data_IF_233132051690
#
_entry.id   IF_233132051690
#
_cell.length_a   1.000
_cell.length_b   1.000
_cell.length_c   1.000
_cell.angle_alpha   90.00
_cell.angle_beta   90.00
_cell.angle_gamma   90.00
#
_symmetry.space_group_name_H-M   'P 1'
#
loop_
_entity.id
_entity.type
_entity.pdbx_description
1 polymer ?
#
# COMPACT_ATOMS: atom_id res chain seq x y z
N UNK A 1 -69.86 -62.89 5.82
CA UNK A 1 -69.34 -63.76 4.35
C UNK A 1 -68.53 -62.98 3.83
N UNK A 2 -67.27 -63.50 3.12
CA UNK A 2 -66.38 -65.10 3.46
C UNK A 2 -64.95 -64.35 2.83
N UNK A 3 -64.03 -65.11 3.69
CA UNK A 3 -63.48 -66.75 4.29
C UNK A 3 -62.59 -66.26 4.96
N UNK A 4 -62.19 -67.47 6.41
CA UNK A 4 -61.30 -67.12 7.13
C UNK A 4 -59.69 -68.32 6.28
N UNK A 5 -58.59 -67.91 6.30
CA UNK A 5 -57.55 -69.54 6.67
C UNK A 5 -56.11 -68.94 7.26
N UNK A 6 -55.65 -68.88 8.26
CA UNK A 6 -54.75 -70.29 9.05
C UNK A 6 -54.02 -70.59 7.57
N UNK A 7 -52.56 -71.05 7.91
CA UNK A 7 -52.11 -71.33 9.26
C UNK A 7 -50.61 -72.15 9.20
N UNK A 8 -49.43 -71.94 9.86
CA UNK A 8 -48.65 -71.64 11.45
C UNK A 8 -47.65 -71.41 11.65
N UNK A 9 -47.16 -70.74 12.18
CA UNK A 9 -46.32 -70.52 13.26
C UNK A 9 -45.16 -71.45 13.14
N UNK A 10 -43.80 -70.75 13.03
CA UNK A 10 -42.91 -70.86 14.46
C UNK A 10 -41.69 -70.36 14.71
N UNK A 11 -41.83 -69.50 15.83
CA UNK A 11 -40.90 -69.45 16.76
C UNK A 11 -39.17 -68.51 15.63
N UNK A 12 -38.97 -66.91 16.33
CA UNK A 12 -38.93 -66.95 17.55
C UNK A 12 -36.96 -66.85 17.97
N UNK A 13 -36.40 -65.84 17.70
CA UNK A 13 -35.78 -64.99 19.18
C UNK A 13 -35.17 -63.22 18.53
N UNK A 14 -35.73 -62.22 19.61
CA UNK A 14 -34.87 -60.79 19.25
C UNK A 14 -34.18 -60.61 20.46
N UNK A 15 -33.18 -60.39 20.41
CA UNK A 15 -33.02 -59.48 21.35
C UNK A 15 -32.05 -57.83 20.70
N UNK A 16 -33.03 -56.88 21.44
CA UNK A 16 -32.32 -55.78 21.31
C UNK A 16 -30.82 -55.36 21.13
N UNK A 17 -30.38 -54.15 20.39
CA UNK A 17 -29.45 -53.61 20.43
C UNK A 17 -28.82 -52.07 19.57
N UNK A 18 -28.33 -51.01 20.08
CA UNK A 18 -28.40 -49.82 19.15
C UNK A 18 -27.97 -49.37 18.27
N UNK A 19 -28.15 -48.19 17.95
CA UNK A 19 -27.63 -47.84 16.45
C UNK A 19 -26.38 -47.15 16.51
N UNK A 20 -25.39 -47.50 15.26
CA UNK A 20 -24.31 -47.15 15.21
C UNK A 20 -24.13 -46.34 13.74
N UNK A 21 -24.03 -44.97 13.89
CA UNK A 21 -23.10 -44.20 13.11
C UNK A 21 -22.30 -44.40 12.24
N UNK A 22 -23.11 -44.38 11.03
CA UNK A 22 -22.16 -43.63 9.71
C UNK A 22 -22.43 -42.81 9.41
N UNK A 23 -21.86 -41.71 9.36
CA UNK A 23 -21.95 -40.21 8.77
C UNK A 23 -20.57 -40.39 7.51
N UNK A 24 -21.29 -40.24 6.49
CA UNK A 24 -20.34 -40.01 5.61
C UNK A 24 -19.03 -38.79 5.37
N UNK A 25 -18.45 -38.38 5.85
CA UNK A 25 -17.14 -37.82 6.00
C UNK A 25 -16.71 -37.57 4.45
N UNK A 26 -17.15 -36.21 4.02
CA UNK A 26 -16.63 -35.58 2.61
C UNK A 26 -15.55 -35.20 2.96
N UNK A 27 -14.61 -35.14 3.62
CA UNK A 27 -13.48 -34.78 3.40
C UNK A 27 -12.56 -34.46 2.53
N UNK A 28 -12.72 -33.64 1.89
CA UNK A 28 -12.01 -33.06 0.57
C UNK A 28 -10.44 -32.45 1.39
N UNK A 29 -9.77 -33.73 1.65
CA UNK A 29 -8.28 -33.32 2.15
C UNK A 29 -7.20 -33.34 0.59
N UNK A 30 -7.76 -32.38 -0.24
CA UNK A 30 -6.32 -31.36 -1.02
C UNK A 30 -5.08 -31.40 0.32
N UNK A 31 -3.83 -32.36 -0.01
CA UNK A 31 -2.92 -31.81 0.82
C UNK A 31 -2.84 -30.71 0.96
N UNK A 32 -2.52 -30.20 2.23
CA UNK A 32 -2.23 -28.49 2.44
C UNK A 32 -0.86 -28.21 1.92
N UNK A 33 -0.50 -27.98 1.45
CA UNK A 33 0.83 -27.69 0.89
C UNK A 33 1.62 -26.41 1.71
N UNK A 34 2.11 -27.67 2.75
CA UNK A 34 3.18 -26.90 3.57
C UNK A 34 3.49 -25.79 3.55
N UNK A 35 3.21 -24.26 3.77
CA UNK A 35 3.66 -22.95 3.78
C UNK A 35 5.22 -23.43 4.18
N UNK A 36 6.10 -22.73 3.55
CA UNK A 36 7.40 -23.47 3.15
C UNK A 36 8.24 -22.08 3.51
N UNK A 37 7.58 -21.10 2.76
CA UNK A 37 8.54 -20.10 2.06
C UNK A 37 7.71 -18.84 1.42
N UNK A 38 8.02 -17.83 1.87
CA UNK A 38 7.43 -16.65 1.06
C UNK A 38 8.65 -15.72 0.30
N UNK A 39 8.00 -15.31 -1.10
CA UNK A 39 9.27 -14.67 -2.21
C UNK A 39 8.64 -13.43 -2.01
N UNK A 40 8.95 -12.77 -1.56
CA UNK A 40 8.93 -10.93 -1.52
C UNK A 40 9.72 -10.23 -2.47
N UNK A 41 8.96 -9.74 -2.95
CA UNK A 41 9.27 -8.26 -4.48
C UNK A 41 9.29 -7.26 -3.61
N UNK A 42 10.83 -7.00 -4.03
CA UNK A 42 12.03 -5.65 -3.54
C UNK A 42 11.98 -4.75 -4.51
N UNK A 43 11.75 -3.48 -4.34
CA UNK A 43 11.72 -2.21 -5.04
C UNK A 43 13.29 -1.93 -5.69
N UNK A 44 14.28 -1.96 -6.42
CA UNK A 44 15.30 -1.40 -6.77
C UNK A 44 16.49 -2.34 -5.25
N UNK A 45 17.62 -1.83 -5.67
CA UNK A 45 18.95 -2.53 -5.03
C UNK A 45 18.58 -2.14 -3.49
N UNK A 46 18.07 -0.91 -3.07
CA UNK A 46 18.30 -0.60 -1.79
C UNK A 46 17.23 -1.27 -1.17
N UNK A 47 16.08 -1.79 -1.43
CA UNK A 47 15.13 -2.69 -0.51
C UNK A 47 15.98 -3.99 -1.13
N UNK A 48 16.17 -4.50 -2.38
CA UNK A 48 17.03 -5.50 -1.95
C UNK A 48 18.04 -6.41 -0.96
N UNK A 49 18.40 -5.02 -0.74
CA UNK A 49 19.54 -5.23 0.52
C UNK A 49 18.99 -5.69 1.33
N UNK A 50 18.16 -4.51 2.12
CA UNK A 50 17.28 -5.28 3.21
C UNK A 50 16.48 -6.31 3.24
N UNK A 51 16.20 -6.81 2.08
CA UNK A 51 15.01 -8.17 1.79
C UNK A 51 16.16 -9.19 2.22
N UNK A 52 17.23 -9.03 1.36
CA UNK A 52 18.18 -9.90 1.94
C UNK A 52 18.80 -10.08 3.00
N UNK A 53 19.28 -9.43 4.24
CA UNK A 53 19.35 -8.87 5.16
C UNK A 53 18.35 -10.08 6.11
N UNK A 54 16.81 -9.99 5.78
CA UNK A 54 15.84 -9.95 6.10
C UNK A 54 15.36 -12.10 6.33
N UNK A 55 15.95 -12.12 4.78
CA UNK A 55 16.08 -13.47 3.89
C UNK A 55 16.46 -14.45 5.20
N UNK A 56 18.47 -13.90 5.04
CA UNK A 56 19.32 -14.57 6.07
C UNK A 56 18.89 -14.99 7.38
N UNK A 57 18.26 -13.55 8.08
CA UNK A 57 17.86 -13.42 9.79
C UNK A 57 16.02 -14.60 9.57
N UNK A 58 15.34 -14.32 8.58
CA UNK A 58 14.00 -15.59 8.68
C UNK A 58 14.45 -17.38 8.76
N UNK A 59 15.80 -17.15 8.80
CA UNK A 59 16.20 -18.84 8.22
C UNK A 59 15.76 -19.52 6.97
N UNK A 60 15.58 -18.73 5.75
CA UNK A 60 14.75 -18.66 4.87
C UNK A 60 13.20 -18.78 4.72
N UNK A 61 12.67 -18.94 5.41
CA UNK A 61 11.44 -18.34 5.48
C UNK A 61 11.04 -17.56 4.28
N UNK A 62 11.95 -16.21 4.52
CA UNK A 62 11.62 -15.29 3.30
C UNK A 62 12.69 -14.93 2.20
N UNK A 63 12.29 -15.31 1.01
CA UNK A 63 12.99 -15.67 -0.21
C UNK A 63 12.72 -13.75 -1.11
N UNK A 64 14.00 -13.53 -1.58
CA UNK A 64 13.90 -12.67 -1.96
C UNK A 64 14.00 -12.44 -3.31
N UNK A 65 12.79 -11.94 -4.45
CA UNK A 65 12.49 -11.76 -6.00
C UNK A 65 12.71 -9.49 -5.95
N UNK A 66 13.49 -9.62 -6.99
CA UNK A 66 13.32 -7.89 -7.44
C UNK A 66 12.80 -7.59 -8.55
N UNK A 67 12.38 -6.02 -8.50
CA UNK A 67 12.08 -5.43 -9.70
C UNK A 67 12.47 -3.77 -9.95
N UNK A 68 12.67 -3.04 -11.08
CA UNK A 68 12.75 -2.13 -10.87
C UNK A 68 11.73 -0.96 -10.91
N UNK A 69 10.53 -1.05 -10.58
CA UNK A 69 9.14 -0.41 -10.35
C UNK A 69 8.31 -1.33 -9.54
N UNK A 70 6.95 -0.60 -8.50
CA UNK A 70 6.17 -0.61 -7.98
C UNK A 70 5.01 -1.99 -9.30
N UNK A 71 4.80 -1.25 -10.27
CA UNK A 71 3.93 -2.43 -11.47
C UNK A 71 5.09 -3.92 -12.15
N UNK A 72 6.48 -3.59 -11.72
CA UNK A 72 7.01 -5.00 -12.25
C UNK A 72 7.06 -6.12 -11.01
N UNK A 73 6.80 -5.24 -9.84
CA UNK A 73 6.69 -6.45 -9.02
C UNK A 73 5.09 -6.68 -8.87
N UNK A 74 4.00 -5.97 -9.16
CA UNK A 74 2.84 -6.56 -9.01
C UNK A 74 2.98 -7.15 -10.28
N UNK A 75 2.93 -7.38 -11.25
CA UNK A 75 3.30 -8.49 -12.52
C UNK A 75 3.94 -9.85 -12.20
N UNK A 76 5.06 -9.74 -11.34
CA UNK A 76 5.83 -10.89 -10.72
C UNK A 76 5.37 -11.52 -9.77
N UNK A 77 4.10 -10.67 -9.48
CA UNK A 77 3.50 -11.64 -8.36
C UNK A 77 2.15 -12.37 -8.90
N UNK A 78 1.57 -11.30 -9.90
CA UNK A 78 0.65 -12.44 -10.57
C UNK A 78 0.74 -13.50 -11.39
N UNK A 79 2.56 -13.33 -12.00
CA UNK A 79 2.63 -14.76 -12.28
C UNK A 79 3.64 -15.82 -11.73
N UNK A 80 3.38 -15.57 -10.53
CA UNK A 80 4.46 -16.67 -9.78
C UNK A 80 5.94 -16.52 -9.80
N UNK A 81 6.17 -15.13 -9.91
CA UNK A 81 7.72 -15.55 -10.36
C UNK A 81 8.03 -14.82 -8.29
N UNK A 82 7.45 -14.21 -8.22
CA UNK A 82 7.13 -13.31 -6.39
C UNK A 82 6.02 -14.37 -6.23
N UNK A 83 5.90 -13.75 -4.60
CA UNK A 83 4.63 -13.87 -3.95
C UNK A 83 3.71 -12.79 -3.11
N UNK A 84 4.42 -12.10 -2.18
CA UNK A 84 3.97 -11.07 -1.90
C UNK A 84 4.81 -9.16 -1.89
N UNK A 85 4.24 -8.29 -1.62
CA UNK A 85 5.01 -6.95 -1.23
C UNK A 85 3.89 -6.34 -0.26
N UNK A 86 4.37 -5.02 0.51
CA UNK A 86 3.97 -4.08 0.53
C UNK A 86 3.38 -3.15 -0.35
N UNK A 87 2.33 -2.14 -0.33
CA UNK A 87 1.81 -2.07 -1.19
C UNK A 87 0.79 -0.36 -0.80
N UNK A 88 1.39 0.85 -0.84
CA UNK A 88 0.19 1.95 -0.86
C UNK A 88 -0.85 1.62 -1.76
N UNK A 89 -2.51 1.86 -0.99
CA UNK A 89 -3.70 2.43 -1.33
C UNK A 89 -3.99 2.16 -2.64
N UNK A 90 -2.75 3.11 -3.93
CA UNK A 90 -3.30 3.38 -4.97
C UNK A 90 -2.25 2.34 -6.17
N UNK A 91 -1.50 1.36 -5.52
CA UNK A 91 -0.94 0.36 -5.94
C UNK A 91 -1.80 -0.74 -5.59
N UNK A 92 -2.67 -0.53 -4.40
CA UNK A 92 -3.61 -2.28 -3.69
C UNK A 92 -4.68 -1.54 -4.98
N UNK A 93 -4.94 -0.35 -5.48
CA UNK A 93 -6.22 -0.76 -6.62
C UNK A 93 -5.59 -1.17 -7.62
N UNK A 94 -4.69 -1.01 -8.58
CA UNK A 94 -3.86 -1.50 -9.57
C UNK A 94 -3.66 -2.90 -9.32
N UNK A 95 -3.28 -3.38 -8.07
CA UNK A 95 -3.36 -4.88 -7.69
C UNK A 95 -4.54 -5.79 -7.88
N UNK A 96 -5.61 -4.94 -7.35
CA UNK A 96 -6.58 -5.80 -6.70
C UNK A 96 -7.26 -5.32 -8.31
N UNK A 97 -7.36 -4.28 -9.36
CA UNK A 97 -7.48 -5.16 -10.73
C UNK A 97 -7.19 -5.82 -11.47
N UNK A 98 -5.49 -6.27 -10.89
CA UNK A 98 -5.26 -7.13 -11.54
C UNK A 98 -5.64 -8.95 -10.78
N UNK A 99 -6.14 -8.78 -10.11
CA UNK A 99 -6.75 -9.92 -9.36
C UNK A 99 -5.81 -10.45 -7.91
N UNK A 100 -5.02 -9.75 -7.79
CA UNK A 100 -4.28 -9.83 -6.04
C UNK A 100 -5.44 -9.41 -5.18
N UNK A 101 -5.06 -9.93 -3.72
CA UNK A 101 -5.66 -10.11 -3.00
C UNK A 101 -4.81 -9.06 -1.82
N UNK A 102 -5.67 -7.86 -0.45
CA UNK A 102 -5.05 -7.77 0.04
C UNK A 102 -4.62 -8.99 1.42
N UNK A 103 -4.03 -8.99 2.21
CA UNK A 103 -3.58 -10.20 3.46
C UNK A 103 -3.51 -9.57 4.67
N UNK A 104 -2.46 -8.54 4.98
CA UNK A 104 -2.44 -7.27 6.12
C UNK A 104 -2.47 -6.22 6.07
N UNK A 105 -3.09 -4.95 6.40
CA UNK A 105 -2.51 -3.94 7.11
C UNK A 105 -1.59 -3.39 7.73
N UNK A 106 -0.55 -2.45 7.22
CA UNK A 106 0.46 -2.28 8.24
C UNK A 106 -0.64 -0.75 8.77
N UNK A 107 -0.37 -0.87 10.33
CA UNK A 107 -0.69 0.30 10.97
C UNK A 107 0.34 0.70 11.81
N UNK A 108 0.34 1.84 11.90
CA UNK A 108 0.56 3.21 12.20
C UNK A 108 0.43 3.99 13.93
N UNK A 109 -0.83 3.95 13.58
CA UNK A 109 -1.00 4.89 15.10
C UNK A 109 -1.46 3.76 16.48
N UNK A 110 -2.02 2.85 16.28
CA UNK A 110 -2.06 1.50 17.44
C UNK A 110 -1.27 0.86 18.08
N UNK A 111 -0.97 0.67 19.00
CA UNK A 111 0.13 0.62 19.97
C UNK A 111 -0.80 -1.04 20.51
N UNK A 112 -1.52 -1.09 20.99
CA UNK A 112 -1.72 -1.99 21.92
C UNK A 112 -3.18 -2.85 20.87
N UNK A 113 -2.94 -4.30 21.20
CA UNK A 113 -3.13 -5.04 20.40
C UNK A 113 -3.30 -4.78 18.98
N UNK A 114 -2.34 -4.30 18.48
CA UNK A 114 -2.03 -3.76 17.09
C UNK A 114 -2.85 -4.25 16.19
N UNK A 115 -2.09 -6.35 16.47
CA UNK A 115 -2.45 -6.81 14.89
C UNK A 115 -4.11 -7.23 14.69
N UNK A 116 -4.85 -7.15 15.62
CA UNK A 116 -6.27 -7.34 16.03
C UNK A 116 -6.88 -6.09 15.72
N UNK A 117 -6.52 -4.61 15.85
CA UNK A 117 -7.19 -3.37 15.79
C UNK A 117 -7.12 -3.10 14.21
N UNK A 118 -8.08 -2.64 13.48
CA UNK A 118 -8.15 -1.78 12.24
C UNK A 118 -8.12 -0.63 11.95
N UNK A 119 -7.18 0.19 11.77
CA UNK A 119 -7.30 1.82 11.31
C UNK A 119 -8.15 2.82 10.63
N UNK A 120 -8.88 3.65 10.86
CA UNK A 120 -9.27 4.36 10.24
C UNK A 120 -8.42 4.82 8.73
N UNK A 121 -7.66 4.61 8.57
CA UNK A 121 -6.49 5.54 7.66
C UNK A 121 -5.60 6.45 8.38
N UNK A 122 -4.30 6.69 7.72
CA UNK A 122 -3.63 8.03 7.86
C UNK A 122 -4.80 9.26 6.57
N UNK A 123 -3.30 10.38 6.65
CA UNK A 123 -4.29 11.59 6.32
C UNK A 123 -3.08 12.13 5.34
N UNK A 124 -4.07 11.92 3.96
CA UNK A 124 -3.22 13.00 2.78
C UNK A 124 -3.40 14.50 2.95
N UNK A 125 -2.04 14.92 2.86
CA UNK A 125 -1.98 16.63 2.90
C UNK A 125 -0.91 17.07 2.14
N UNK A 126 -1.04 18.56 1.88
CA UNK A 126 -0.61 19.58 0.87
C UNK A 126 -0.08 20.38 1.77
N UNK A 127 1.62 20.16 2.01
CA UNK A 127 2.33 20.79 3.05
C UNK A 127 3.37 22.16 2.25
N UNK A 128 3.47 23.16 2.47
CA UNK A 128 4.11 24.23 2.36
C UNK A 128 5.26 24.90 3.47
N UNK A 129 5.70 25.89 2.66
CA UNK A 129 6.99 26.52 3.52
C UNK A 129 6.20 27.29 3.99
N UNK A 130 5.86 27.63 5.62
CA UNK A 130 5.97 28.68 6.58
C UNK A 130 5.81 30.38 5.61
N UNK A 131 7.12 30.84 5.01
CA UNK A 131 8.02 31.64 4.45
C UNK A 131 7.43 32.00 2.91
N UNK A 132 6.65 31.41 2.56
CA UNK A 132 5.73 31.14 1.35
C UNK A 132 4.77 32.51 1.34
N UNK A 133 4.63 33.35 0.26
CA UNK A 133 3.79 34.19 0.42
C UNK A 133 2.23 33.99 0.92
N UNK A 134 1.86 34.50 1.82
CA UNK A 134 0.07 34.29 2.19
C UNK A 134 -0.83 33.68 0.89
N UNK A 135 -0.85 34.38 -0.06
CA UNK A 135 -1.44 33.85 -0.84
C UNK A 135 -1.69 32.44 -1.81
N UNK A 136 -0.23 31.82 -1.56
CA UNK A 136 -0.41 30.53 -1.89
C UNK A 136 -1.16 29.76 -0.93
N UNK A 137 -2.57 29.74 -1.55
CA UNK A 137 -3.26 28.29 -1.33
C UNK A 137 -3.79 27.57 -1.85
N UNK A 138 -4.46 26.24 -1.46
CA UNK A 138 -5.41 25.20 -2.28
C UNK A 138 -5.62 25.88 -3.72
N UNK A 139 -6.64 26.89 -4.10
CA UNK A 139 -7.12 27.42 -5.11
C UNK A 139 -5.70 27.98 -5.78
N UNK A 140 -4.67 28.73 -4.93
CA UNK A 140 -4.02 29.31 -5.92
C UNK A 140 -2.41 28.32 -6.43
N UNK A 141 -2.61 27.12 -6.41
CA UNK A 141 -1.41 26.30 -6.59
C UNK A 141 -1.08 26.49 -8.45
N UNK A 142 -2.01 26.86 -9.37
CA UNK A 142 -1.72 26.79 -10.55
C UNK A 142 -0.62 27.63 -10.81
N UNK A 143 0.77 27.25 -11.72
CA UNK A 143 1.86 27.99 -11.55
C UNK A 143 2.93 27.50 -10.94
N UNK A 144 2.42 27.10 -9.49
CA UNK A 144 3.23 26.52 -8.80
C UNK A 144 4.69 25.47 -9.34
N UNK A 145 5.24 25.52 -8.66
CA UNK A 145 6.10 23.86 -8.37
C UNK A 145 5.55 22.91 -7.38
N UNK A 146 5.06 21.86 -7.69
CA UNK A 146 4.81 20.67 -7.01
C UNK A 146 5.81 19.44 -6.96
N UNK A 147 5.69 18.66 -5.65
CA UNK A 147 6.93 17.56 -5.09
C UNK A 147 5.75 16.46 -4.52
N UNK A 148 5.73 15.40 -5.44
CA UNK A 148 5.08 14.35 -5.24
C UNK A 148 5.43 13.13 -5.15
N UNK A 149 5.13 11.82 -3.67
CA UNK A 149 5.47 10.79 -3.42
C UNK A 149 5.85 9.79 -4.74
N UNK A 150 5.17 9.48 -5.50
CA UNK A 150 5.25 8.97 -7.02
C UNK A 150 3.86 8.97 -7.44
N UNK A 151 3.76 8.92 -9.39
CA UNK A 151 2.49 8.73 -9.62
C UNK A 151 1.90 7.67 -9.09
N UNK A 152 0.48 7.48 -9.51
CA UNK A 152 -0.37 6.54 -9.06
C UNK A 152 -0.61 6.31 -7.39
N UNK A 153 0.17 6.91 -6.80
CA UNK A 153 0.20 6.67 -4.84
C UNK A 153 -0.97 7.56 -4.30
N UNK A 154 -1.60 7.04 -3.44
CA UNK A 154 -2.70 7.55 -2.31
C UNK A 154 -2.01 9.26 -2.33
N UNK A 155 -1.48 9.64 -1.28
CA UNK A 155 -1.19 10.94 -0.51
C UNK A 155 -0.75 11.76 -1.56
N UNK A 156 0.64 11.19 -2.43
CA UNK A 156 1.48 12.19 -3.68
C UNK A 156 0.73 12.30 -4.69
N UNK A 157 -0.31 11.76 -5.48
CA UNK A 157 -1.20 12.06 -6.84
C UNK A 157 -2.95 11.95 -6.49
N UNK A 158 -2.79 10.51 -6.02
CA UNK A 158 -4.32 10.17 -6.80
C UNK A 158 -5.39 11.35 -5.80
N UNK A 159 -4.98 11.40 -4.85
CA UNK A 159 -6.01 12.30 -3.60
C UNK A 159 -5.74 13.39 -4.19
N UNK A 160 -4.30 14.52 -4.64
CA UNK A 160 -4.32 15.78 -4.86
C UNK A 160 -5.18 16.13 -6.17
N UNK A 161 -4.48 14.83 -7.11
CA UNK A 161 -5.01 15.00 -8.64
C UNK A 161 -5.80 14.71 -8.60
N UNK A 162 -7.15 14.02 -7.72
CA UNK A 162 -8.62 14.01 -8.44
C UNK A 162 -8.68 15.29 -7.85
N UNK A 163 -8.97 15.85 -6.80
CA UNK A 163 -9.29 17.18 -5.97
C UNK A 163 -9.40 18.06 -7.32
N UNK A 164 -8.05 18.41 -8.01
CA UNK A 164 -7.32 19.08 -8.91
C UNK A 164 -8.21 18.83 -10.42
N UNK A 165 -8.37 17.44 -10.61
CA UNK A 165 -8.92 17.08 -11.68
C UNK A 165 -10.57 17.14 -11.56
N UNK A 166 -11.09 17.37 -10.83
CA UNK A 166 -12.30 17.94 -10.32
C UNK A 166 -12.57 19.40 -10.95
N UNK A 167 -11.91 20.10 -10.60
CA UNK A 167 -11.45 21.66 -10.65
C UNK A 167 -11.41 22.28 -12.01
N UNK A 168 -10.58 21.06 -12.77
CA UNK A 168 -9.77 21.75 -14.06
C UNK A 168 -10.52 21.06 -15.44
N UNK A 169 -10.91 19.52 -15.32
CA UNK A 169 -11.71 19.06 -15.86
C UNK A 169 -10.84 18.35 -17.04
N UNK A 170 -9.26 18.00 -17.07
CA UNK A 170 -8.10 17.69 -17.86
C UNK A 170 -7.12 16.85 -17.27
N UNK A 171 -6.60 16.46 -17.81
CA UNK A 171 -5.56 15.04 -17.27
C UNK A 171 -4.15 16.16 -17.27
N UNK A 172 -4.33 17.54 -18.19
CA UNK A 172 -2.61 18.10 -18.20
C UNK A 172 -2.38 18.84 -16.88
N UNK A 173 -2.19 17.72 -15.80
CA UNK A 173 -1.38 18.36 -14.85
C UNK A 173 -0.29 19.10 -14.76
N UNK A 174 0.22 18.62 -15.47
CA UNK A 174 2.14 18.96 -16.47
C UNK A 174 1.65 20.88 -16.84
N UNK A 175 0.86 20.92 -17.39
CA UNK A 175 0.01 22.35 -17.74
C UNK A 175 -0.23 23.17 -16.57
N UNK A 176 -0.86 22.63 -15.31
CA UNK A 176 -1.51 23.27 -14.46
C UNK A 176 -0.36 23.39 -13.16
N UNK A 177 0.76 22.74 -12.95
CA UNK A 177 1.68 23.15 -12.41
C UNK A 177 2.78 23.73 -13.42
N UNK A 178 3.82 24.48 -12.89
CA UNK A 178 4.81 25.06 -14.41
C UNK A 178 6.24 24.17 -14.28
N UNK A 179 6.60 23.63 -13.10
CA UNK A 179 7.78 22.41 -12.88
C UNK A 179 7.08 21.52 -11.70
N UNK A 180 7.42 20.69 -11.94
CA UNK A 180 7.48 19.46 -10.59
C UNK A 180 8.60 18.71 -10.47
N UNK A 181 8.60 17.41 -9.43
CA UNK A 181 9.29 16.04 -9.12
C UNK A 181 7.91 15.35 -8.48
N UNK A 182 7.31 14.33 -9.73
CA UNK A 182 6.26 13.15 -9.82
C UNK A 182 6.82 11.74 -10.48
N UNK A 183 7.67 11.17 -9.59
CA UNK A 183 8.70 9.90 -10.15
C UNK A 183 7.82 8.81 -10.43
N UNK A 184 7.63 8.56 -11.99
CA UNK A 184 7.20 7.30 -12.50
C UNK A 184 6.73 8.25 -14.13
N UNK A 185 6.22 9.75 -13.42
CA UNK A 185 5.49 10.62 -15.19
C UNK A 185 6.65 10.43 -15.80
N UNK A 186 6.30 11.16 -17.20
CA UNK A 186 7.18 10.95 -18.29
C UNK A 186 8.30 11.76 -18.00
N UNK A 187 9.49 11.31 -18.47
CA UNK A 187 10.98 12.14 -17.95
C UNK A 187 11.10 13.42 -19.21
N UNK A 188 10.41 13.35 -19.99
CA UNK A 188 10.17 14.91 -20.86
C UNK A 188 9.40 16.13 -20.12
N UNK A 189 8.61 15.40 -19.30
CA UNK A 189 7.52 16.92 -18.68
C UNK A 189 7.95 17.55 -17.31
N UNK A 190 7.15 18.77 -17.81
CA UNK A 190 7.60 19.56 -16.83
C UNK A 190 7.34 19.25 -15.12
N UNK A 191 6.83 18.02 -14.92
CA UNK A 191 6.57 17.08 -13.35
C UNK A 191 7.84 16.32 -13.28
N UNK A 192 8.79 16.44 -14.22
CA UNK A 192 10.25 15.54 -13.93
C UNK A 192 11.20 16.37 -13.89
N UNK A 193 10.75 17.57 -14.37
CA UNK A 193 12.11 18.78 -14.56
C UNK A 193 12.77 19.00 -12.74
N UNK A 194 11.65 19.03 -11.80
CA UNK A 194 13.01 19.18 -10.46
C UNK A 194 13.40 18.24 -9.76
N UNK A 195 13.28 16.70 -10.62
CA UNK A 195 14.20 15.47 -9.66
C UNK A 195 15.01 15.36 -9.96
N UNK A 196 16.14 14.94 -9.35
CA UNK A 196 17.16 15.15 -9.12
C UNK A 196 18.19 13.84 -9.35
N UNK A 197 17.41 12.53 -9.62
CA UNK A 197 18.05 11.41 -9.27
C UNK A 197 18.49 10.78 -8.38
N UNK A 198 19.69 10.01 -8.67
CA UNK A 198 20.49 9.33 -7.75
C UNK A 198 21.89 10.20 -7.39
N UNK A 199 22.43 10.58 -5.97
CA UNK A 199 23.73 11.11 -5.73
C UNK A 199 25.07 10.51 -6.60
N UNK A 200 24.82 9.46 -7.30
CA UNK A 200 26.30 8.78 -7.93
C UNK A 200 25.47 8.76 -10.09
N UNK A 201 24.22 9.14 -10.12
CA UNK A 201 23.81 8.87 -11.57
C UNK A 201 22.78 9.75 -11.45
N UNK A 202 22.60 11.18 -11.85
CA UNK A 202 21.55 11.68 -12.40
C UNK A 202 20.27 11.50 -13.73
N UNK A 203 21.06 10.71 -14.29
CA UNK A 203 20.32 9.95 -15.58
C UNK A 203 18.99 9.42 -14.91
N UNK A 204 19.32 8.90 -13.61
CA UNK A 204 17.97 8.28 -12.50
C UNK A 204 16.89 9.35 -12.26
N UNK A 205 17.20 10.22 -12.63
CA UNK A 205 16.01 11.06 -12.40
C UNK A 205 14.86 10.77 -12.88
N UNK A 206 13.63 11.06 -11.78
CA UNK A 206 12.19 10.36 -11.88
C UNK A 206 11.87 9.32 -11.71
N UNK A 207 12.50 8.13 -12.27
CA UNK A 207 12.45 6.99 -11.57
C UNK A 207 11.46 6.47 -10.24
N UNK A 208 10.87 5.89 -10.54
CA UNK A 208 9.37 5.55 -9.37
C UNK A 208 10.45 4.29 -8.60
N UNK A 209 11.47 5.00 -7.72
CA UNK A 209 11.96 3.99 -7.00
C UNK A 209 13.20 4.87 -6.02
N UNK A 210 13.76 3.83 -5.07
CA UNK A 210 14.70 4.72 -4.68
C UNK A 210 15.94 5.41 -5.15
N UNK A 211 16.42 4.96 -6.11
CA UNK A 211 17.28 5.78 -7.09
C UNK A 211 17.10 7.47 -7.04
N UNK A 212 15.93 7.42 -6.92
CA UNK A 212 15.75 9.03 -6.72
C UNK A 212 15.33 9.81 -5.82
N UNK A 213 16.41 10.54 -5.19
CA UNK A 213 16.10 11.10 -3.79
C UNK A 213 14.85 11.56 -3.77
N UNK A 214 14.31 11.96 -4.69
CA UNK A 214 12.85 12.98 -4.32
C UNK A 214 11.75 11.95 -4.39
N UNK A 215 12.33 10.15 -4.14
CA UNK A 215 11.32 9.31 -4.33
C UNK A 215 10.24 8.91 -2.59
N UNK A 216 9.24 8.80 -2.61
CA UNK A 216 8.72 8.36 -1.33
C UNK A 216 8.37 10.04 -0.39
N UNK A 217 8.28 9.53 0.43
CA UNK A 217 7.21 10.66 1.47
C UNK A 217 8.21 11.58 1.80
N UNK A 218 9.49 11.46 2.35
CA UNK A 218 10.81 11.95 2.49
C UNK A 218 11.31 12.48 1.26
N UNK A 219 11.37 11.72 0.34
CA UNK A 219 11.73 12.86 -0.75
C UNK A 219 10.91 13.35 -1.27
N UNK A 220 9.37 13.68 -1.53
CA UNK A 220 8.70 14.53 -1.10
C UNK A 220 8.44 15.97 -0.85
N UNK A 221 8.99 15.42 0.68
CA UNK A 221 9.09 16.87 1.86
C UNK A 221 10.39 16.89 1.43
N UNK A 222 11.86 16.34 0.91
CA UNK A 222 12.85 17.08 0.27
C UNK A 222 12.82 17.84 -1.05
N UNK A 223 11.94 17.31 -1.67
CA UNK A 223 11.81 18.45 -2.87
C UNK A 223 10.92 19.87 -2.55
N UNK A 224 10.26 19.92 -1.39
CA UNK A 224 10.10 20.90 -0.81
C UNK A 224 10.48 22.00 -0.38
N UNK A 225 11.61 21.30 0.77
CA UNK A 225 12.63 22.27 1.14
C UNK A 225 14.08 22.70 0.15
N UNK A 226 14.18 21.94 -0.67
CA UNK A 226 15.31 21.97 -1.82
C UNK A 226 14.69 22.96 -3.42
N UNK A 227 13.23 22.85 -3.23
CA UNK A 227 13.23 23.30 -4.75
C UNK A 227 11.58 23.56 -5.19
N UNK A 228 10.83 22.75 -4.28
CA UNK A 228 9.35 23.03 -4.83
C UNK A 228 8.58 23.93 -3.95
N UNK A 229 7.47 24.52 -4.19
CA UNK A 229 6.28 25.59 -3.18
C UNK A 229 5.19 24.13 -2.55
N UNK A 230 5.23 23.12 -2.77
CA UNK A 230 3.80 22.53 -2.28
C UNK A 230 4.66 21.03 -2.43
N UNK A 231 4.57 20.40 -1.12
CA UNK A 231 4.61 18.69 -1.00
C UNK A 231 3.07 17.98 -0.96
N UNK A 232 3.13 16.59 -1.54
CA UNK A 232 1.88 16.22 -1.32
C UNK A 232 2.36 14.83 -0.57
N UNK A 233 2.05 14.79 0.51
CA UNK A 233 2.69 13.92 1.70
C UNK A 233 1.42 13.10 2.83
N UNK A 234 1.68 12.52 3.20
CA UNK A 234 1.62 11.99 4.79
C UNK A 234 1.49 13.01 5.61
N UNK A 235 0.89 13.17 6.58
CA UNK A 235 0.67 13.78 7.65
C UNK A 235 2.29 13.91 8.79
N UNK A 236 2.29 12.94 8.62
CA UNK A 236 3.30 12.29 9.81
C UNK A 236 5.17 12.73 9.10
N UNK A 237 4.95 13.26 7.78
CA UNK A 237 6.03 13.20 6.77
C UNK A 237 7.14 14.79 7.64
N UNK A 238 6.21 15.42 7.85
CA UNK A 238 6.85 16.95 8.39
C UNK A 238 7.76 16.37 9.82
N UNK A 239 6.90 15.97 10.46
CA UNK A 239 7.23 15.67 12.05
C UNK A 239 8.01 14.48 12.30
N UNK A 240 8.43 13.86 11.07
CA UNK A 240 9.61 12.78 11.20
C UNK A 240 11.14 13.08 10.27
N UNK A 241 10.67 13.90 9.94
CA UNK A 241 11.55 15.20 9.27
C UNK A 241 11.97 16.43 9.57
N UNK A 242 12.31 16.74 10.52
CA UNK A 242 12.14 18.17 11.58
C UNK A 242 12.80 17.53 12.78
N UNK A 243 12.77 18.89 13.65
CA UNK A 243 13.46 18.72 14.79
C UNK A 243 14.65 17.66 15.17
N UNK A 244 15.56 17.49 14.47
CA UNK A 244 16.69 16.14 14.58
C UNK A 244 15.90 14.76 14.38
N UNK A 245 14.84 14.54 13.88
CA UNK A 245 14.41 13.38 14.05
C UNK A 245 15.04 12.45 12.50
N UNK A 246 15.33 13.39 11.72
CA UNK A 246 16.25 12.81 10.20
C UNK A 246 17.85 13.65 10.74
N UNK A 247 18.58 12.56 10.98
CA UNK A 247 19.84 13.33 11.13
C UNK A 247 20.53 13.64 9.39
N UNK A 248 20.09 13.11 8.20
CA UNK A 248 20.40 13.94 7.12
C UNK A 248 21.04 15.70 7.26
N UNK A 249 21.86 15.42 6.12
CA UNK A 249 22.65 17.01 6.37
C UNK A 249 21.47 18.37 5.52
N UNK A 250 20.25 17.84 4.94
CA UNK A 250 19.30 18.46 4.29
C UNK A 250 18.25 18.55 5.25
N UNK A 251 18.00 17.76 6.63
CA UNK A 251 17.02 17.88 7.20
C UNK A 251 17.29 17.90 8.82
N UNK A 252 18.49 17.86 9.01
CA UNK A 252 18.84 18.01 10.80
C UNK A 252 18.48 19.71 11.56
N UNK A 253 18.50 20.67 10.20
CA UNK A 253 18.32 21.91 11.09
C UNK A 253 16.64 22.38 11.04
N UNK A 254 15.67 21.56 10.39
CA UNK A 254 14.37 21.85 10.24
C UNK A 254 13.86 21.73 10.86
N UNK A 255 12.44 23.23 11.27
CA UNK A 255 11.82 23.29 12.54
C UNK A 255 10.49 22.88 12.04
N UNK A 256 9.56 22.69 12.46
CA UNK A 256 8.60 21.71 12.54
C UNK A 256 7.41 23.07 12.04
N UNK A 257 7.86 24.38 12.32
CA UNK A 257 7.06 25.71 12.69
C UNK A 257 7.92 26.50 11.22
N UNK A 258 8.66 25.71 10.49
CA UNK A 258 8.78 26.38 9.20
C UNK A 258 7.81 25.45 7.71
N UNK A 259 7.00 25.03 8.28
CA UNK A 259 6.09 24.08 7.89
C UNK A 259 4.47 24.48 8.24
N UNK A 260 3.45 24.68 7.02
CA UNK A 260 2.39 24.92 7.30
C UNK A 260 1.56 23.86 6.13
N UNK A 261 0.17 23.49 6.32
CA UNK A 261 -0.79 22.53 5.54
C UNK A 261 -1.73 23.96 4.79
N UNK A 262 -1.98 22.75 3.65
CA UNK A 262 -2.85 24.00 2.89
C UNK A 262 -3.98 22.97 3.04
N UNK A 263 -5.16 24.04 3.43
CA UNK A 263 -6.67 23.20 3.63
C UNK A 263 -7.55 23.62 2.74
N UNK A 264 -8.08 22.64 2.20
CA UNK A 264 -9.38 22.83 0.68
C UNK A 264 -10.23 24.11 0.78
N UNK A 265 -10.44 24.42 1.94
CA UNK A 265 -10.96 25.92 1.94
C UNK A 265 -10.19 27.05 1.94
N UNK A 266 -9.13 26.82 1.78
CA UNK A 266 -8.16 28.26 1.42
C UNK A 266 -7.47 28.64 2.59
N UNK A 267 -7.95 28.66 3.60
CA UNK A 267 -6.88 28.52 4.63
C UNK A 267 -5.41 27.56 4.68
N UNK A 268 -4.67 27.97 5.66
CA UNK A 268 -3.55 27.63 6.57
C UNK A 268 -3.62 27.09 7.73
N UNK A 269 -3.20 26.00 8.02
CA UNK A 269 -3.39 25.68 9.42
C UNK A 269 -1.67 24.83 9.69
N UNK A 270 -1.34 25.08 11.24
CA UNK A 270 -0.19 24.31 11.67
C UNK A 270 0.41 23.19 11.11
N UNK A 271 1.16 22.15 10.95
CA UNK A 271 1.42 20.74 10.57
C UNK A 271 1.03 19.80 11.64
N UNK A 272 0.53 20.15 12.85
CA UNK A 272 -0.12 19.33 13.85
C UNK A 272 -1.66 19.63 14.02
N UNK A 273 -2.31 20.02 13.00
CA UNK A 273 -3.38 20.51 12.76
C UNK A 273 -3.98 19.20 11.17
N UNK A 274 -3.33 18.59 11.39
CA UNK A 274 -3.64 17.50 10.18
C UNK A 274 -4.89 16.84 9.97
N UNK A 275 -5.81 16.19 11.16
CA UNK A 275 -6.95 15.93 11.24
C UNK A 275 -8.21 16.90 11.38
N UNK A 276 -7.93 18.19 11.28
CA UNK A 276 -8.72 19.75 10.96
C UNK A 276 -8.24 20.21 9.21
N UNK A 277 -7.40 19.70 8.94
CA UNK A 277 -6.67 20.00 7.49
C UNK A 277 -5.98 19.58 6.77
N UNK A 278 -7.03 18.35 5.96
CA UNK A 278 -6.21 17.16 5.21
C UNK A 278 -7.47 17.05 3.94
N UNK A 279 -6.68 16.89 2.89
CA UNK A 279 -7.44 16.89 1.84
C UNK A 279 -8.40 15.84 1.56
N UNK A 280 -7.60 14.49 2.41
CA UNK A 280 -8.70 13.43 2.46
C UNK A 280 -7.91 12.01 3.20
N UNK A 281 -9.12 11.48 4.00
CA UNK A 281 -8.26 10.00 4.32
C UNK A 281 -7.83 8.91 3.68
N UNK A 282 -6.86 8.74 3.60
CA UNK A 282 -6.20 7.62 2.51
C UNK A 282 -5.77 6.06 3.57
N UNK A 283 -6.41 4.80 2.52
CA UNK A 283 -6.63 3.90 4.01
C UNK A 283 -4.83 3.26 3.82
N UNK A 284 -5.03 2.52 4.53
CA UNK A 284 -3.05 2.30 5.13
C UNK A 284 -2.82 1.16 4.36
N UNK A 285 -1.51 1.57 4.15
CA UNK A 285 -0.52 0.64 3.56
C UNK A 285 -0.94 -1.02 3.51
N UNK A 286 -0.82 -1.93 2.37
CA UNK A 286 -0.56 -3.21 3.02
C UNK A 286 -0.46 -4.12 2.16
N UNK A 287 -0.28 -5.39 2.84
CA UNK A 287 0.52 -6.38 2.11
C UNK A 287 -0.44 -7.03 1.10
N UNK A 288 -0.07 -7.39 -0.23
CA UNK A 288 -1.00 -8.02 -1.56
C UNK A 288 -0.59 -9.23 -1.56
N UNK A 289 -1.26 -10.28 -1.81
CA UNK A 289 -0.47 -11.43 -2.59
C UNK A 289 -1.93 -12.01 -3.36
N UNK A 290 -1.57 -12.98 -4.28
CA UNK A 290 -2.31 -14.09 -5.00
C UNK A 290 -3.37 -15.03 -4.08
N UNK A 291 -4.82 -15.52 -4.56
CA UNK A 291 -5.70 -15.92 -3.56
C UNK A 291 -5.01 -17.41 -2.99
N UNK A 292 -4.34 -17.89 -3.96
CA UNK A 292 -3.59 -18.89 -3.97
C UNK A 292 -2.63 -19.17 -2.52
N UNK A 293 -1.42 -18.13 -2.08
CA UNK A 293 -0.73 -17.49 -1.11
C UNK A 293 -1.26 -17.22 -0.13
N UNK A 294 -2.08 -15.99 -0.06
CA UNK A 294 -2.80 -15.67 1.07
C UNK A 294 -2.53 -15.85 2.42
N UNK A 295 -3.34 -17.00 2.60
CA UNK A 295 -2.94 -17.78 3.86
C UNK A 295 -1.72 -17.65 4.62
N UNK A 296 -0.99 -18.14 3.72
CA UNK A 296 0.68 -18.58 3.52
C UNK A 296 1.74 -17.40 3.85
N UNK A 297 1.04 -16.33 3.26
CA UNK A 297 1.75 -15.12 3.29
C UNK A 297 1.40 -14.73 4.79
N UNK A 298 0.09 -14.72 5.13
CA UNK A 298 -0.83 -14.40 6.42
C UNK A 298 0.31 -15.12 8.08
N UNK A 299 0.56 -16.58 7.22
CA UNK A 299 1.15 -16.92 8.80
C UNK A 299 2.25 -16.87 8.60
N UNK A 300 3.22 -16.59 7.75
CA UNK A 300 4.98 -16.46 8.03
C UNK A 300 4.70 -15.03 8.22
N UNK A 301 3.87 -13.59 7.53
CA UNK A 301 4.25 -12.04 8.34
C UNK A 301 4.18 -12.48 9.84
N UNK A 302 2.89 -12.89 10.19
CA UNK A 302 2.95 -13.02 11.67
C UNK A 302 3.95 -13.50 12.37
N UNK A 303 4.77 -14.39 12.06
CA UNK A 303 5.75 -15.20 12.68
C UNK A 303 6.64 -14.03 12.43
N UNK A 304 7.22 -13.86 11.05
CA UNK A 304 8.02 -12.70 10.77
C UNK A 304 8.39 -11.41 11.75
N UNK A 305 6.63 -10.81 11.71
CA UNK A 305 6.62 -9.39 12.94
C UNK A 305 6.93 -9.85 14.31
N UNK A 306 6.78 -11.43 14.77
CA UNK A 306 6.85 -11.53 16.57
C UNK A 306 8.38 -11.41 16.31
N UNK A 307 9.35 -12.28 15.61
CA UNK A 307 10.46 -12.18 15.59
C UNK A 307 11.38 -11.16 15.59
N UNK A 308 10.83 -10.14 14.54
CA UNK A 308 11.43 -8.66 14.20
C UNK A 308 10.89 -7.24 14.25
N UNK A 309 9.84 -7.19 14.46
CA UNK A 309 8.81 -6.56 14.64
C UNK A 309 9.26 -5.24 15.58
N UNK A 310 8.58 -3.89 16.02
CA UNK A 310 8.97 -3.12 16.63
C UNK A 310 8.97 -3.60 18.06
N UNK A 311 8.77 -4.29 18.56
CA UNK A 311 8.64 -4.88 20.04
C UNK A 311 9.40 -5.88 20.57
N UNK A 312 10.09 -6.35 19.40
CA UNK A 312 10.63 -7.39 19.55
C UNK A 312 12.23 -7.41 19.71
N UNK A 313 12.92 -8.91 20.51
CA UNK A 313 14.43 -8.14 21.05
C UNK A 313 15.27 -8.76 19.79
N UNK A 314 14.68 -9.32 19.10
CA UNK A 314 15.75 -9.36 17.87
C UNK A 314 16.39 -7.86 17.11
N UNK A 315 15.50 -6.79 17.36
CA UNK A 315 15.08 -5.16 16.67
C UNK A 315 16.19 -4.60 17.81
N UNK A 316 16.67 -5.11 18.84
CA UNK A 316 17.83 -4.71 19.33
C UNK A 316 19.32 -4.94 18.92
N UNK A 317 19.18 -6.10 18.57
CA UNK A 317 20.70 -6.86 17.77
C UNK A 317 20.87 -7.21 16.06
N UNK A 318 20.20 -7.40 15.57
CA UNK A 318 20.35 -8.06 13.94
C UNK A 318 19.60 -7.48 12.83
N UNK A 319 18.44 -7.55 13.29
CA UNK A 319 17.02 -7.07 12.33
C UNK A 319 16.55 -6.75 12.89
N UNK A 320 15.79 -5.46 11.94
CA UNK A 320 14.10 -5.17 12.04
C UNK A 320 13.47 -4.83 11.51
N UNK A 321 12.47 -5.40 11.04
CA UNK A 321 11.29 -5.24 9.94
C UNK A 321 10.89 -3.93 9.76
N UNK A 322 10.43 -3.55 10.33
CA UNK A 322 9.87 -2.12 10.82
C UNK A 322 10.43 -0.87 10.54
N UNK A 323 11.70 -0.92 10.57
CA UNK A 323 12.85 0.39 10.56
C UNK A 323 13.72 -0.15 9.08
N UNK A 324 14.44 1.21 8.74
CA UNK A 324 15.49 1.12 7.43
C UNK A 324 16.48 2.29 7.10
N UNK A 325 17.34 1.84 6.73
CA UNK A 325 18.86 2.41 6.48
C UNK A 325 18.57 3.90 6.10
N UNK A 326 17.34 3.90 4.76
CA UNK A 326 17.37 5.39 4.12
C UNK A 326 16.24 5.98 4.79
N UNK A 327 14.70 5.11 4.26
CA UNK A 327 13.69 5.66 4.07
C UNK A 327 12.46 4.65 3.43
N UNK A 328 11.43 3.91 4.35
CA UNK A 328 10.36 3.57 3.35
C UNK A 328 10.37 1.75 3.38
N UNK A 329 11.94 1.70 2.91
CA UNK A 329 12.40 0.01 2.50
C UNK A 329 11.32 -0.95 3.05
N UNK A 330 10.86 -1.60 2.04
CA UNK A 330 10.07 -2.58 2.27
C UNK A 330 8.46 -2.53 2.97
N UNK A 331 8.54 -1.71 3.78
CA UNK A 331 7.66 -1.14 4.53
C UNK A 331 7.63 -0.17 5.36
N UNK A 332 6.68 0.72 5.27
CA UNK A 332 7.03 2.32 5.91
C UNK A 332 7.48 2.29 7.39
N UNK A 333 8.40 2.96 7.99
CA UNK A 333 9.17 2.90 8.93
C UNK A 333 8.41 3.43 9.94
N UNK A 334 7.32 4.22 9.87
CA UNK A 334 6.41 4.43 11.12
C UNK A 334 5.06 2.90 11.06
N UNK A 335 5.46 2.11 10.53
CA UNK A 335 4.99 1.19 10.92
C UNK A 335 4.89 -0.21 12.54
N UNK A 336 3.83 0.26 13.31
CA UNK A 336 3.88 -0.41 13.84
C UNK A 336 3.84 -2.07 14.41
N UNK A 337 2.76 -2.65 13.90
CA UNK A 337 2.75 -4.03 13.43
C UNK A 337 2.33 -3.91 11.47
N UNK A 338 1.63 -5.60 11.47
CA UNK A 338 1.20 -5.84 10.02
C UNK A 338 -0.34 -6.55 10.62
N UNK A 339 -1.50 -5.78 11.09
CA UNK A 339 -2.57 -6.24 11.32
C UNK A 339 -3.92 -7.11 10.11
N UNK A 340 -4.49 -7.96 11.23
CA UNK A 340 -5.38 -9.11 10.71
C UNK A 340 -6.65 -7.89 9.78
N UNK A 341 -6.62 -8.77 8.33
CA UNK A 341 -8.25 -7.76 7.96
C UNK A 341 -9.11 -9.00 8.48
N UNK A 342 -10.76 -8.47 7.50
CA UNK A 342 -11.58 -9.31 7.91
C UNK A 342 -11.47 -10.78 6.66
N UNK A 343 -11.94 -11.98 7.32
CA UNK A 343 -12.00 -12.78 6.01
C UNK A 343 -12.65 -12.49 5.00
N UNK A 344 -12.30 -12.73 3.91
CA UNK A 344 -12.43 -12.36 2.67
C UNK A 344 -12.82 -10.81 1.57
N UNK A 345 -11.56 -10.49 2.26
CA UNK A 345 -11.54 -9.13 2.30
C UNK A 345 -10.90 -8.54 1.01
N UNK A 346 -11.35 -7.69 0.42
CA UNK A 346 -10.96 -7.60 -1.62
C UNK A 346 -9.90 -6.42 -1.03
N UNK A 347 -9.47 -6.04 -2.10
CA UNK A 347 -9.42 -4.66 -2.49
C UNK A 347 -10.11 -3.29 -2.68
N UNK A 348 -11.05 -3.59 -3.24
CA UNK A 348 -12.64 -2.63 -2.63
C UNK A 348 -12.99 -2.69 -1.14
N UNK A 349 -12.96 -3.94 -0.16
CA UNK A 349 -13.79 -3.53 1.20
C UNK A 349 -12.41 -2.98 2.05
N UNK A 350 -11.52 -3.15 1.73
CA UNK A 350 -9.65 -2.78 2.06
C UNK A 350 -10.02 -1.09 1.82
N UNK A 351 -9.59 -0.62 1.03
CA UNK A 351 -9.92 0.79 0.52
C UNK A 351 -10.84 1.72 0.61
N UNK A 352 -12.20 0.69 1.10
CA UNK A 352 -13.17 1.56 0.90
C UNK A 352 -13.93 2.34 -0.48
N UNK A 353 -15.29 2.29 -0.06
CA UNK A 353 -15.93 3.08 -1.56
C UNK A 353 -15.84 4.55 -2.19
N UNK A 354 -15.64 5.49 -0.46
CA UNK A 354 -15.38 6.65 -1.02
C UNK A 354 -13.84 6.84 -1.57
N UNK A 355 -12.66 5.90 -1.04
CA UNK A 355 -11.02 6.06 -2.28
C UNK A 355 -11.27 5.66 -3.42
N UNK A 356 -11.91 4.02 -3.76
CA UNK A 356 -12.25 3.36 -4.52
C UNK A 356 -12.91 4.05 -5.88
N UNK A 357 -13.81 5.04 -5.52
CA UNK A 357 -14.41 6.00 -6.30
C UNK A 357 -13.81 6.89 -6.83
N UNK A 358 -12.96 7.29 -5.77
CA UNK A 358 -11.85 8.70 -6.39
C UNK A 358 -10.95 8.36 -7.00
N UNK A 359 -10.12 7.38 -7.03
CA UNK A 359 -9.69 6.16 -7.79
C UNK A 359 -10.23 6.18 -9.56
N UNK A 360 -11.60 5.64 -9.07
CA UNK A 360 -11.59 5.05 -10.61
C UNK A 360 -12.23 6.67 -11.09
N UNK A 361 -12.73 7.87 -10.31
CA UNK A 361 -12.68 9.03 -11.55
C UNK A 361 -11.53 9.49 -12.15
N UNK A 362 -10.25 9.32 -11.78
CA UNK A 362 -9.04 8.93 -12.00
C UNK A 362 -8.77 8.31 -13.14
N UNK A 363 -9.34 7.29 -13.70
CA UNK A 363 -8.68 6.08 -14.17
C UNK A 363 -8.77 6.59 -15.96
N UNK A 364 -9.09 7.79 -16.11
CA UNK A 364 -9.29 8.17 -17.43
C UNK A 364 -7.78 9.17 -17.77
N UNK A 365 -7.08 9.71 -16.57
CA UNK A 365 -5.90 10.52 -16.52
C UNK A 365 -4.65 9.54 -16.40
N UNK A 366 -5.14 7.60 -15.99
CA UNK A 366 -3.84 7.19 -15.08
C UNK A 366 -2.74 7.07 -16.66
N UNK A 367 -1.85 6.84 -15.98
CA UNK A 367 -0.08 6.26 -17.34
C UNK A 367 -0.52 5.06 -17.02
N UNK A 368 -0.81 4.06 -15.84
CA UNK A 368 -0.50 3.16 -15.77
C UNK A 368 -0.61 2.07 -16.94
N UNK A 369 0.25 1.16 -17.37
CA UNK A 369 0.18 0.10 -18.34
C UNK A 369 -0.06 -1.37 -17.98
N UNK A 370 -0.06 -1.39 -16.47
CA UNK A 370 0.06 -2.59 -16.04
C UNK A 370 -1.70 -2.41 -15.42
N UNK A 371 -2.27 -1.06 -15.36
CA UNK A 371 -3.63 -1.30 -14.89
C UNK A 371 -4.65 -1.06 -16.45
N UNK A 372 -4.18 -0.69 -17.49
CA UNK A 372 -4.37 -0.96 -18.68
C UNK A 372 -4.50 -2.77 -18.69
N UNK A 373 -3.94 -2.85 -19.06
CA UNK A 373 -3.43 -4.62 -19.22
C UNK A 373 -4.56 -5.51 -18.06
N UNK A 374 -4.02 -5.11 -17.09
CA UNK A 374 -5.15 -5.89 -16.00
C UNK A 374 -7.31 -5.70 -16.25
N UNK A 375 -7.04 -4.70 -16.86
CA UNK A 375 -8.78 -3.88 -17.05
C UNK A 375 -9.47 -4.60 -18.87
N UNK A 376 -8.21 -4.46 -19.42
CA UNK A 376 -8.50 -5.09 -21.21
C UNK A 376 -9.29 -6.14 -21.18
N UNK A 377 -9.15 -7.06 -20.56
CA UNK A 377 -10.09 -8.28 -20.62
C UNK A 377 -11.64 -8.16 -19.86
N UNK A 378 -12.15 -7.03 -19.13
CA UNK A 378 -12.84 -6.58 -18.56
C UNK A 378 -14.00 -5.69 -19.77
N UNK A 379 -13.42 -5.32 -20.65
CA UNK A 379 -13.34 -4.24 -21.39
C UNK A 379 -14.30 -5.19 -22.24
N UNK A 380 -13.60 -5.63 -22.60
CA UNK A 380 -13.99 -6.82 -23.90
C UNK A 380 -15.39 -8.02 -23.63
N UNK A 381 -15.89 -7.97 -22.53
CA UNK A 381 -16.86 -8.62 -22.55
C UNK A 381 -18.14 -7.96 -22.83
N UNK A 382 -19.06 -8.39 -23.99
CA UNK A 382 -20.33 -7.48 -24.01
C UNK A 382 -21.24 -7.88 -22.91
N UNK A 383 -21.86 -6.32 -22.66
CA UNK A 383 -22.80 -6.51 -21.60
C UNK A 383 -23.88 -7.61 -22.29
N UNK A 384 -24.20 -8.90 -21.74
CA UNK A 384 -25.38 -9.69 -21.97
C UNK A 384 -26.46 -9.27 -20.82
N UNK A 385 -27.30 -8.57 -21.55
CA UNK A 385 -28.38 -7.68 -20.80
C UNK A 385 -29.56 -8.66 -20.70
N UNK A 386 -30.33 -8.43 -19.60
CA UNK A 386 -31.60 -9.62 -19.35
C UNK A 386 -32.12 -9.68 -20.72
#
# INVERSE_FOLDING_TARGET
>A
MKLEAFINSRQLLVPHLHPHFLSYVLGSDTPQEKCKNVKWCAIGHHERTKCDEWSVNSGGKIECESAESTEDCIAKIMKGEADAMSLDGGFIYIAGKCGLVPVLAENYKTSDNCENTPEKGYLAVAVVKSSSPEDLTWNTLQGKKSCHTAVDRTAGWNIPMGLLYNRINHCEFDKFFSQGCAPGYERSSSLCALCIGSASNPEKRCEPNSNERYYGYTGAFRCLVESGDVAFVKDQTVLQNTEGNNPDNWAKDLKRDNFKLLCTDGTRKPVTEAEQCHLARAPNHGVVSRKDKADCVRQVLHDQQGHFGKNASACLGDFCLFQSKTKDLLFRDDTKCLANLQPETTYESYLGAEYVTAVANLKQCSTSKLLEACTFHKAVRPKVGP
#
